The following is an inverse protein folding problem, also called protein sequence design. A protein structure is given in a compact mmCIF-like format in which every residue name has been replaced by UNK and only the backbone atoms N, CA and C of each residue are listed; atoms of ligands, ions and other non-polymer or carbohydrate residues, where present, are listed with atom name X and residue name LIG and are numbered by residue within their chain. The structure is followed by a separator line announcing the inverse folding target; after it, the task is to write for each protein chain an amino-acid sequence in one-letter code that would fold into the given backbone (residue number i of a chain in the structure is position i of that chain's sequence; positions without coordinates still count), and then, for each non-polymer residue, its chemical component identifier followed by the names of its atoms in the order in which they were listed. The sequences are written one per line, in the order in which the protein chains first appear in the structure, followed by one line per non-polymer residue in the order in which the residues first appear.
data_IF_006652690475
#
_entry.id   IF_006652690475
#
_cell.length_a   1.000
_cell.length_b   1.000
_cell.length_c   1.000
_cell.angle_alpha   90.00
_cell.angle_beta   90.00
_cell.angle_gamma   90.00
#
_symmetry.space_group_name_H-M   'P 1'
#
loop_
_entity.id
_entity.type
_entity.pdbx_description
1 polymer ?
#
# COMPACT_ATOMS: atom_id res chain seq x y z
N UNK A 1 -16.11 3.33 -63.91
CA UNK A 1 -16.04 2.65 -65.25
C UNK A 1 -17.85 2.43 -65.23
N UNK A 2 -18.42 3.50 -66.61
CA UNK A 2 -19.97 3.22 -66.98
C UNK A 2 -20.89 4.39 -66.22
N UNK A 3 -21.62 5.15 -66.84
CA UNK A 3 -21.34 6.00 -68.22
C UNK A 3 -22.79 6.86 -68.08
N UNK A 4 -22.47 8.52 -68.50
CA UNK A 4 -23.02 9.45 -68.35
C UNK A 4 -24.24 8.64 -69.73
N UNK A 5 -25.63 9.95 -68.90
CA UNK A 5 -26.71 9.60 -70.17
C UNK A 5 -27.58 10.81 -69.66
N UNK A 6 -26.85 11.80 -70.12
CA UNK A 6 -28.00 12.83 -70.42
C UNK A 6 -29.18 12.79 -71.77
N UNK A 7 -30.52 13.29 -70.94
CA UNK A 7 -31.61 13.38 -71.71
C UNK A 7 -32.39 14.64 -71.24
N UNK A 8 -32.37 15.79 -72.10
CA UNK A 8 -33.06 16.72 -71.91
C UNK A 8 -34.71 16.84 -72.43
N UNK A 9 -35.21 16.84 -72.01
CA UNK A 9 -36.64 17.23 -72.70
C UNK A 9 -37.86 16.56 -73.63
N UNK A 10 -38.92 16.59 -73.63
CA UNK A 10 -40.24 17.90 -73.17
C UNK A 10 -40.85 17.99 -72.33
N UNK A 11 -41.33 19.53 -72.08
CA UNK A 11 -42.37 20.16 -71.83
C UNK A 11 -43.51 19.40 -73.02
N UNK A 12 -44.54 19.25 -71.56
CA UNK A 12 -46.35 19.53 -72.49
C UNK A 12 -47.14 18.18 -72.56
N UNK A 13 -47.33 17.63 -71.57
CA UNK A 13 -49.15 17.09 -71.55
C UNK A 13 -49.91 17.72 -70.40
N UNK A 14 -50.71 19.02 -70.61
CA UNK A 14 -51.34 19.25 -69.77
C UNK A 14 -52.56 18.14 -69.79
N UNK A 15 -52.91 17.14 -68.95
CA UNK A 15 -54.11 15.97 -68.54
C UNK A 15 -54.92 17.18 -67.93
N UNK A 16 -55.64 17.46 -68.15
CA UNK A 16 -56.82 18.60 -67.50
C UNK A 16 -58.11 17.24 -67.49
N UNK A 17 -58.44 17.13 -66.44
CA UNK A 17 -59.85 16.46 -65.77
C UNK A 17 -60.57 16.76 -65.58
N UNK A 18 -61.39 17.48 -66.59
CA UNK A 18 -63.07 17.69 -65.86
C UNK A 18 -62.99 18.46 -64.82
N UNK A 19 -63.62 19.82 -64.28
CA UNK A 19 -64.72 20.03 -64.08
C UNK A 19 -66.47 20.20 -64.78
N UNK A 20 -67.08 19.07 -63.55
CA UNK A 20 -68.38 19.07 -64.19
C UNK A 20 -68.63 19.32 -62.50
N UNK A 21 -69.28 20.72 -62.26
CA UNK A 21 -70.39 20.53 -61.51
C UNK A 21 -70.76 20.35 -60.29
N UNK A 22 -71.06 21.07 -59.03
CA UNK A 22 -71.07 20.95 -58.08
C UNK A 22 -70.53 22.17 -56.92
N UNK A 23 -71.58 22.56 -56.42
CA UNK A 23 -71.14 24.01 -55.07
C UNK A 23 -70.35 23.37 -54.02
N UNK A 24 -69.07 23.04 -54.33
CA UNK A 24 -68.15 22.18 -53.58
C UNK A 24 -66.96 22.57 -53.91
N UNK A 25 -66.51 23.44 -52.60
CA UNK A 25 -65.07 23.96 -52.71
C UNK A 25 -64.30 22.30 -52.89
N UNK A 26 -62.94 22.96 -53.29
CA UNK A 26 -62.14 21.64 -53.32
C UNK A 26 -61.47 21.47 -52.09
N UNK A 27 -62.13 20.30 -51.23
CA UNK A 27 -61.59 20.10 -50.30
C UNK A 27 -60.27 20.36 -49.59
N UNK A 28 -60.13 21.36 -48.80
CA UNK A 28 -58.06 21.87 -48.14
C UNK A 28 -57.91 21.03 -46.95
N UNK A 29 -56.99 20.54 -46.65
CA UNK A 29 -56.49 20.07 -45.55
C UNK A 29 -55.37 20.84 -44.91
N UNK A 30 -55.90 20.71 -43.99
CA UNK A 30 -54.55 21.19 -42.69
C UNK A 30 -53.62 19.85 -42.19
N UNK A 31 -52.37 20.74 -42.07
CA UNK A 31 -50.84 19.79 -41.40
C UNK A 31 -51.29 20.32 -39.98
N UNK A 32 -51.56 19.93 -38.63
CA UNK A 32 -51.24 20.20 -37.36
C UNK A 32 -50.46 19.34 -36.71
N UNK A 33 -49.34 19.94 -36.06
CA UNK A 33 -48.77 19.48 -35.07
C UNK A 33 -48.63 19.38 -33.64
N UNK A 34 -48.52 18.19 -33.15
CA UNK A 34 -48.36 18.04 -32.28
C UNK A 34 -47.18 17.54 -31.00
N UNK A 35 -46.65 18.44 -30.07
CA UNK A 35 -46.18 18.53 -29.24
C UNK A 35 -46.05 16.97 -28.09
N UNK A 36 -46.68 16.01 -28.18
CA UNK A 36 -46.77 14.91 -27.78
C UNK A 36 -46.30 14.93 -26.25
N UNK A 37 -46.34 15.70 -25.37
CA UNK A 37 -45.97 15.69 -23.87
C UNK A 37 -44.21 16.46 -23.94
N UNK A 38 -44.43 17.19 -25.00
CA UNK A 38 -43.38 18.37 -24.80
C UNK A 38 -43.52 19.31 -23.47
N UNK A 39 -42.62 19.26 -22.81
CA UNK A 39 -42.07 20.31 -21.59
C UNK A 39 -41.61 21.49 -21.62
N UNK A 40 -40.95 21.78 -22.63
CA UNK A 40 -40.74 23.11 -23.25
C UNK A 40 -40.45 23.42 -24.73
N UNK A 41 -40.84 24.58 -25.04
CA UNK A 41 -40.27 25.14 -26.42
C UNK A 41 -41.66 25.37 -27.23
N UNK A 42 -41.74 25.41 -28.36
CA UNK A 42 -43.01 25.62 -29.27
C UNK A 42 -43.21 24.63 -30.51
N UNK A 43 -44.38 24.46 -30.67
CA UNK A 43 -44.87 23.30 -31.42
C UNK A 43 -45.04 24.15 -32.79
N UNK A 44 -44.73 23.82 -33.73
CA UNK A 44 -44.87 24.39 -35.18
C UNK A 44 -46.35 24.78 -35.23
N UNK A 45 -46.74 26.20 -35.70
CA UNK A 45 -47.75 26.19 -36.49
C UNK A 45 -47.92 26.65 -37.85
N UNK A 46 -48.60 25.70 -38.66
CA UNK A 46 -49.33 25.76 -39.73
C UNK A 46 -50.38 26.09 -40.01
N UNK A 47 -50.94 27.52 -40.48
CA UNK A 47 -51.83 27.79 -40.93
C UNK A 47 -52.66 28.11 -42.41
N UNK A 48 -52.00 27.17 -42.93
CA UNK A 48 -51.87 27.57 -44.90
C UNK A 48 -53.25 26.16 -44.36
N UNK A 49 -53.35 25.61 -46.09
CA UNK A 49 -54.76 24.51 -46.18
C UNK A 49 -54.48 24.22 -47.38
N UNK A 50 -53.77 22.74 -47.67
CA UNK A 50 -53.25 22.37 -48.62
C UNK A 50 -54.64 21.13 -49.82
N UNK A 51 -54.01 21.04 -51.22
CA UNK A 51 -54.88 20.39 -52.10
C UNK A 51 -54.12 18.92 -51.56
N UNK A 52 -54.65 17.96 -52.31
CA UNK A 52 -54.31 16.53 -52.34
C UNK A 52 -53.11 16.84 -53.57
N UNK A 53 -52.27 16.12 -52.45
CA UNK A 53 -50.20 16.05 -53.94
C UNK A 53 -49.83 17.50 -53.64
N UNK A 54 -50.18 18.34 -53.23
CA UNK A 54 -49.15 19.54 -52.30
C UNK A 54 -48.15 19.30 -51.49
N UNK A 55 -47.18 19.65 -51.59
CA UNK A 55 -45.87 19.49 -51.07
C UNK A 55 -45.76 20.31 -50.15
N UNK A 56 -45.94 20.04 -48.83
CA UNK A 56 -45.31 20.64 -47.17
C UNK A 56 -44.36 20.17 -46.76
N UNK A 57 -43.43 21.53 -46.40
CA UNK A 57 -42.07 21.61 -45.86
C UNK A 57 -42.37 20.95 -44.22
N UNK A 58 -41.69 19.90 -43.77
CA UNK A 58 -42.06 19.89 -42.05
C UNK A 58 -41.35 20.68 -41.63
N UNK A 59 -41.89 21.17 -40.69
CA UNK A 59 -41.64 22.37 -39.80
C UNK A 59 -41.03 21.39 -38.21
N UNK A 60 -40.11 22.00 -38.03
CA UNK A 60 -39.09 22.70 -36.77
C UNK A 60 -39.56 22.94 -35.53
N UNK A 61 -40.08 22.51 -34.27
CA UNK A 61 -39.89 23.35 -33.22
C UNK A 61 -38.80 24.38 -33.00
N UNK A 62 -39.79 25.25 -31.98
CA UNK A 62 -38.33 26.29 -31.05
C UNK A 62 -38.40 26.20 -29.92
N UNK A 63 -37.23 25.66 -29.95
CA UNK A 63 -36.50 25.41 -28.68
C UNK A 63 -37.55 24.13 -27.70
N UNK A 64 -38.05 23.07 -28.94
CA UNK A 64 -39.29 22.09 -28.61
C UNK A 64 -37.90 20.96 -27.22
N UNK A 65 -38.33 20.77 -26.49
CA UNK A 65 -38.08 19.65 -25.78
C UNK A 65 -38.66 19.00 -25.12
N UNK A 66 -38.55 17.82 -24.55
CA UNK A 66 -39.11 16.97 -23.54
C UNK A 66 -38.13 16.41 -22.36
N UNK A 67 -38.52 16.88 -21.62
CA UNK A 67 -36.97 16.65 -20.10
C UNK A 67 -36.87 15.04 -20.13
N UNK A 68 -35.45 14.70 -20.46
CA UNK A 68 -35.00 13.36 -20.27
C UNK A 68 -35.25 12.66 -21.90
N UNK A 69 -35.71 13.18 -22.56
CA UNK A 69 -36.08 12.83 -24.37
C UNK A 69 -35.10 13.52 -25.20
N UNK A 70 -35.09 12.66 -25.94
CA UNK A 70 -34.84 13.22 -27.31
C UNK A 70 -35.50 13.33 -28.91
N UNK A 71 -35.63 14.58 -29.09
CA UNK A 71 -36.27 14.92 -30.33
C UNK A 71 -36.07 13.72 -31.73
N UNK A 72 -36.81 12.61 -32.04
CA UNK A 72 -36.15 11.57 -32.96
C UNK A 72 -37.27 12.09 -34.62
N UNK A 73 -37.82 13.75 -34.40
CA UNK A 73 -38.58 13.71 -35.50
C UNK A 73 -39.74 13.76 -35.26
N UNK A 74 -40.98 13.66 -36.40
CA UNK A 74 -42.23 13.65 -36.12
C UNK A 74 -42.96 12.20 -36.99
N UNK A 75 -44.10 11.84 -36.26
CA UNK A 75 -44.79 10.56 -36.66
C UNK A 75 -45.82 10.76 -37.64
N UNK A 76 -45.83 10.25 -38.09
CA UNK A 76 -47.13 10.68 -39.09
C UNK A 76 -47.80 9.34 -39.88
N UNK A 77 -49.49 9.34 -40.47
CA UNK A 77 -49.98 8.29 -41.31
C UNK A 77 -50.26 8.81 -42.44
N UNK A 78 -49.47 9.76 -43.22
CA UNK A 78 -50.28 10.74 -44.10
C UNK A 78 -49.86 9.46 -45.72
N UNK A 79 -49.22 8.80 -45.67
CA UNK A 79 -48.85 7.56 -46.45
C UNK A 79 -49.46 6.42 -45.88
N UNK A 80 -50.32 6.41 -45.16
CA UNK A 80 -51.68 5.42 -45.06
C UNK A 80 -50.34 4.06 -44.11
N UNK A 81 -48.92 4.29 -43.50
CA UNK A 81 -48.43 3.56 -42.51
C UNK A 81 -47.74 4.82 -41.66
N UNK A 82 -47.23 4.17 -40.71
CA UNK A 82 -46.86 4.73 -39.67
C UNK A 82 -45.39 5.48 -39.88
N UNK A 83 -45.09 6.50 -40.01
CA UNK A 83 -43.31 6.90 -40.46
C UNK A 83 -42.92 7.91 -39.47
N UNK A 84 -41.72 8.01 -39.72
CA UNK A 84 -41.24 9.20 -39.39
C UNK A 84 -40.59 10.41 -39.96
N UNK A 85 -40.67 11.65 -39.90
CA UNK A 85 -40.68 12.58 -41.12
C UNK A 85 -39.98 13.80 -40.20
N UNK A 86 -38.83 14.03 -40.58
CA UNK A 86 -37.48 14.78 -40.05
C UNK A 86 -38.18 16.82 -40.51
N UNK A 87 -37.59 17.39 -39.62
CA UNK A 87 -37.96 18.93 -39.91
C UNK A 87 -37.17 19.45 -41.13
N UNK A 88 -37.76 19.74 -41.79
CA UNK A 88 -36.65 19.62 -43.54
C UNK A 88 -37.69 18.95 -44.48
N UNK A 89 -37.62 17.89 -43.77
CA UNK A 89 -38.46 17.32 -45.12
C UNK A 89 -39.53 17.40 -45.81
N UNK A 90 -40.21 17.01 -47.02
CA UNK A 90 -41.49 16.87 -47.74
C UNK A 90 -42.33 16.36 -47.85
N UNK A 91 -43.52 16.76 -47.13
CA UNK A 91 -44.72 15.53 -47.15
C UNK A 91 -44.76 15.87 -48.07
N UNK A 92 -45.41 14.75 -48.44
CA UNK A 92 -47.07 14.95 -49.61
C UNK A 92 -48.45 14.76 -49.05
N UNK A 93 -49.27 15.83 -49.30
CA UNK A 93 -50.47 15.68 -48.80
C UNK A 93 -51.97 15.05 -49.48
N UNK A 94 -52.13 14.33 -48.33
CA UNK A 94 -53.17 13.37 -49.03
C UNK A 94 -54.67 13.77 -49.35
N UNK A 95 -55.56 12.64 -49.40
CA UNK A 95 -56.92 13.54 -48.89
C UNK A 95 -57.54 13.57 -47.69
N UNK A 96 -56.78 14.02 -46.72
CA UNK A 96 -57.30 14.28 -44.97
C UNK A 96 -56.38 15.08 -44.51
N UNK A 97 -56.70 15.70 -43.36
CA UNK A 97 -55.80 16.40 -42.10
C UNK A 97 -54.69 15.48 -42.04
N UNK A 98 -53.90 16.01 -41.34
CA UNK A 98 -52.28 15.24 -41.11
C UNK A 98 -51.94 16.02 -39.81
N UNK A 99 -52.04 14.62 -39.32
CA UNK A 99 -51.47 15.14 -37.63
C UNK A 99 -49.80 14.80 -37.55
N UNK A 100 -49.13 15.34 -37.37
CA UNK A 100 -47.60 15.40 -37.29
C UNK A 100 -47.19 15.40 -35.69
N UNK A 101 -47.45 14.17 -35.13
CA UNK A 101 -46.66 14.10 -33.26
C UNK A 101 -45.70 13.88 -32.98
N UNK A 102 -45.26 14.40 -32.01
CA UNK A 102 -43.54 14.17 -31.59
C UNK A 102 -43.19 13.04 -31.26
N UNK A 103 -42.19 12.63 -31.88
CA UNK A 103 -41.34 11.10 -31.70
C UNK A 103 -40.12 11.54 -30.22
N UNK A 104 -40.47 10.94 -29.33
CA UNK A 104 -39.69 10.82 -28.14
C UNK A 104 -38.63 10.00 -27.97
N UNK A 105 -37.31 9.82 -28.25
CA UNK A 105 -36.59 8.29 -27.79
C UNK A 105 -35.93 8.54 -26.66
N UNK A 106 -35.43 7.68 -25.67
CA UNK A 106 -35.10 7.38 -24.72
C UNK A 106 -33.49 7.36 -24.47
N UNK A 107 -33.36 8.35 -23.73
CA UNK A 107 -31.42 7.41 -23.53
C UNK A 107 -31.36 6.65 -22.44
N UNK A 108 -30.07 6.47 -22.40
CA UNK A 108 -29.06 5.44 -21.53
C UNK A 108 -28.11 6.72 -20.82
N UNK A 109 -28.31 6.94 -19.93
CA UNK A 109 -26.81 7.68 -19.21
C UNK A 109 -26.21 6.86 -17.83
N UNK A 110 -24.61 7.15 -17.85
CA UNK A 110 -24.05 6.73 -16.88
C UNK A 110 -23.31 7.18 -15.93
N UNK A 111 -23.70 7.39 -14.34
CA UNK A 111 -23.04 8.35 -13.36
C UNK A 111 -22.50 7.70 -12.43
N UNK A 112 -20.71 8.04 -12.43
CA UNK A 112 -19.80 7.47 -11.75
C UNK A 112 -20.50 6.92 -10.40
N UNK A 113 -21.18 7.60 -9.60
CA UNK A 113 -22.16 7.32 -8.49
C UNK A 113 -20.86 7.67 -7.20
N UNK A 114 -19.71 9.05 -6.93
CA UNK A 114 -18.94 9.52 -6.20
C UNK A 114 -17.49 8.74 -6.34
N UNK A 115 -17.37 8.31 -7.60
CA UNK A 115 -16.16 8.06 -8.33
C UNK A 115 -15.49 8.90 -7.84
N UNK A 116 -14.02 8.57 -7.25
CA UNK A 116 -12.68 9.68 -6.95
C UNK A 116 -11.79 9.66 -8.64
N UNK A 117 -11.88 9.44 -9.30
CA UNK A 117 -11.80 9.71 -10.93
C UNK A 117 -12.22 8.66 -11.75
N UNK A 118 -11.59 8.87 -12.85
CA UNK A 118 -11.98 8.22 -14.32
C UNK A 118 -13.18 9.23 -14.63
N UNK A 119 -13.75 8.84 -15.84
CA UNK A 119 -15.13 9.29 -16.63
C UNK A 119 -15.97 7.75 -16.73
N UNK A 120 -17.10 8.25 -16.85
CA UNK A 120 -18.49 6.94 -16.93
C UNK A 120 -18.54 6.93 -18.44
N UNK A 121 -18.94 5.71 -19.26
CA UNK A 121 -18.92 5.44 -20.29
C UNK A 121 -20.38 6.85 -20.70
N UNK A 122 -20.01 6.72 -21.88
CA UNK A 122 -21.01 7.58 -22.62
C UNK A 122 -22.04 6.96 -23.75
N UNK A 123 -23.44 6.56 -24.10
CA UNK A 123 -23.88 6.05 -25.07
C UNK A 123 -24.60 7.46 -26.03
N UNK A 124 -24.06 7.00 -26.89
CA UNK A 124 -24.90 8.23 -27.99
C UNK A 124 -25.83 7.69 -28.90
N UNK A 125 -26.57 6.48 -28.54
CA UNK A 125 -28.03 5.83 -29.20
C UNK A 125 -29.35 6.40 -28.61
N UNK A 126 -30.16 6.39 -28.97
CA UNK A 126 -31.06 6.66 -28.74
C UNK A 126 -32.40 5.40 -28.86
N UNK A 127 -33.19 5.33 -28.08
CA UNK A 127 -33.77 3.78 -27.88
C UNK A 127 -35.33 4.32 -27.87
N UNK A 128 -35.69 3.27 -28.73
CA UNK A 128 -37.64 3.45 -28.23
C UNK A 128 -37.90 2.42 -26.52
N UNK A 129 -39.46 1.96 -26.50
CA UNK A 129 -39.71 1.25 -25.56
C UNK A 129 -39.74 0.26 -25.93
N UNK A 130 -38.75 -1.23 -25.46
CA UNK A 130 -38.83 -2.19 -25.92
C UNK A 130 -37.15 -2.90 -26.79
N UNK A 131 -36.89 -1.51 -27.28
CA UNK A 131 -34.86 -1.95 -27.51
C UNK A 131 -34.17 -2.74 -26.32
N UNK A 132 -33.73 -3.41 -27.23
CA UNK A 132 -32.15 -4.10 -26.20
C UNK A 132 -31.20 -2.75 -26.12
N UNK A 133 -30.91 -2.61 -24.53
CA UNK A 133 -29.66 -1.91 -24.17
C UNK A 133 -28.72 -2.70 -24.04
N UNK A 134 -26.99 -2.68 -24.25
CA UNK A 134 -26.08 -3.87 -23.68
C UNK A 134 -25.11 -3.01 -22.62
N UNK A 135 -25.10 -2.89 -21.36
CA UNK A 135 -24.33 -2.54 -20.51
C UNK A 135 -22.89 -2.44 -20.42
N UNK A 136 -22.42 -1.47 -20.54
CA UNK A 136 -21.20 -1.13 -20.91
C UNK A 136 -20.21 -1.92 -19.25
N UNK A 137 -19.20 -1.87 -19.34
CA UNK A 137 -18.10 -2.57 -18.26
C UNK A 137 -17.46 -0.76 -17.95
N UNK A 138 -16.05 -0.68 -17.54
CA UNK A 138 -15.35 0.41 -16.75
C UNK A 138 -14.35 1.13 -17.69
N UNK A 139 -14.64 1.43 -18.96
CA UNK A 139 -13.77 1.62 -20.01
C UNK A 139 -12.79 2.97 -19.53
N UNK A 140 -13.73 4.04 -19.00
CA UNK A 140 -13.00 5.27 -18.34
C UNK A 140 -12.54 4.96 -17.23
N UNK A 141 -12.06 4.02 -17.13
CA UNK A 141 -11.30 3.88 -15.78
C UNK A 141 -11.90 4.29 -14.55
N UNK A 142 -13.18 4.13 -14.51
CA UNK A 142 -14.18 4.89 -13.14
C UNK A 142 -13.02 4.27 -11.46
N UNK A 143 -12.59 4.84 -10.96
CA UNK A 143 -11.91 4.76 -9.77
C UNK A 143 -12.77 5.35 -8.51
N UNK A 144 -12.85 4.36 -7.40
CA UNK A 144 -13.10 4.72 -5.94
C UNK A 144 -12.37 4.26 -5.23
N UNK A 145 -11.64 5.33 -4.47
CA UNK A 145 -10.56 4.62 -3.32
C UNK A 145 -11.49 4.07 -2.45
N UNK A 146 -10.96 2.73 -1.93
CA UNK A 146 -11.29 2.24 -1.16
C UNK A 146 -12.55 1.14 -1.44
N UNK A 147 -12.98 0.93 -2.88
CA UNK A 147 -13.99 0.08 -3.37
C UNK A 147 -13.48 -0.38 -5.05
N UNK A 148 -13.79 -1.26 -5.19
CA UNK A 148 -13.80 -2.04 -6.98
C UNK A 148 -15.34 -1.50 -7.57
N UNK A 149 -14.73 -1.23 -8.69
CA UNK A 149 -15.92 -1.47 -9.30
C UNK A 149 -17.41 -2.85 -9.82
N UNK A 150 -17.88 -2.62 -9.29
CA UNK A 150 -19.28 -3.96 -9.46
C UNK A 150 -20.17 -3.86 -10.66
N UNK A 151 -19.93 -3.13 -11.27
CA UNK A 151 -21.08 -2.98 -12.14
C UNK A 151 -21.94 -1.49 -12.22
N UNK A 152 -23.30 -1.65 -12.44
CA UNK A 152 -24.18 -0.12 -12.57
C UNK A 152 -25.48 -1.03 -11.67
N UNK A 153 -26.08 0.17 -11.14
CA UNK A 153 -27.58 -0.59 -10.72
C UNK A 153 -28.68 0.90 -11.08
N UNK A 154 -29.82 0.74 -10.85
CA UNK A 154 -30.64 1.56 -10.99
C UNK A 154 -30.87 2.84 -10.18
N UNK A 155 -31.21 2.24 -8.91
CA UNK A 155 -30.24 3.71 -8.14
C UNK A 155 -28.89 3.90 -7.27
N UNK A 156 -29.40 5.61 -6.74
CA UNK A 156 -27.29 5.52 -6.96
C UNK A 156 -27.16 5.08 -5.50
N UNK A 157 -28.27 4.73 -4.45
CA UNK A 157 -27.79 3.75 -3.05
C UNK A 157 -27.86 2.40 -3.28
N UNK A 158 -27.86 2.33 -4.74
CA UNK A 158 -27.02 0.54 -4.86
C UNK A 158 -28.24 -0.49 -4.63
N UNK A 159 -29.85 0.19 -4.42
CA UNK A 159 -30.39 -0.19 -4.02
C UNK A 159 -31.64 -0.81 -5.90
N UNK A 160 -32.36 -1.84 -6.06
CA UNK A 160 -33.31 -1.95 -7.33
C UNK A 160 -32.58 -3.32 -8.31
N UNK A 161 -32.83 -3.00 -9.41
CA UNK A 161 -31.69 -3.45 -10.48
C UNK A 161 -30.32 -2.87 -10.65
N UNK A 162 -29.40 -4.67 -10.89
CA UNK A 162 -28.48 -4.45 -11.20
C UNK A 162 -27.64 -4.81 -12.12
N UNK A 163 -26.74 -4.62 -12.79
CA UNK A 163 -26.52 -4.78 -14.30
C UNK A 163 -24.81 -4.98 -13.96
N UNK A 164 -24.28 -6.14 -14.39
CA UNK A 164 -23.16 -6.50 -14.93
C UNK A 164 -22.06 -6.10 -16.29
N UNK A 165 -21.22 -6.22 -16.33
CA UNK A 165 -21.05 -6.09 -18.12
C UNK A 165 -21.36 -7.18 -18.93
N UNK A 166 -22.21 -5.99 -20.10
CA UNK A 166 -22.28 -7.31 -20.82
C UNK A 166 -24.03 -7.87 -20.55
N UNK A 167 -24.70 -7.83 -19.36
CA UNK A 167 -25.79 -7.91 -19.19
C UNK A 167 -27.01 -6.94 -20.67
N UNK A 168 -27.60 -7.29 -20.78
CA UNK A 168 -29.22 -6.55 -21.72
C UNK A 168 -30.16 -6.53 -20.93
N UNK A 169 -30.43 -5.06 -20.49
CA UNK A 169 -31.84 -4.83 -20.49
C UNK A 169 -32.87 -4.49 -21.42
N UNK A 170 -34.08 -4.27 -21.28
CA UNK A 170 -35.36 -4.34 -22.68
C UNK A 170 -35.98 -2.36 -21.81
N UNK A 171 -35.54 -1.35 -22.49
CA UNK A 171 -35.74 0.12 -22.56
C UNK A 171 -36.77 0.13 -22.36
N UNK A 172 -37.32 0.73 -21.08
CA UNK A 172 -38.93 1.16 -20.68
C UNK A 172 -39.84 2.76 -21.34
N UNK A 173 -40.46 3.04 -20.92
CA UNK A 173 -41.27 4.18 -21.41
C UNK A 173 -40.37 5.24 -21.16
N UNK A 174 -39.65 5.33 -20.08
CA UNK A 174 -38.65 6.40 -19.84
C UNK A 174 -37.08 5.92 -20.00
N UNK A 175 -36.12 7.29 -20.10
CA UNK A 175 -34.52 7.23 -19.88
C UNK A 175 -34.16 6.70 -18.68
N UNK A 176 -32.96 6.10 -18.85
CA UNK A 176 -32.26 5.74 -17.59
C UNK A 176 -30.73 5.90 -17.67
N UNK A 177 -31.05 6.37 -15.62
CA UNK A 177 -29.44 6.88 -15.33
C UNK A 177 -29.22 5.56 -14.67
N UNK A 178 -27.61 5.26 -15.21
CA UNK A 178 -27.06 3.73 -14.36
C UNK A 178 -26.40 4.47 -13.40
N UNK A 179 -26.55 3.80 -12.13
CA UNK A 179 -25.58 4.55 -11.41
C UNK A 179 -23.70 3.42 -11.12
N UNK A 180 -22.85 3.40 -10.98
CA UNK A 180 -22.08 3.15 -10.73
C UNK A 180 -22.02 2.15 -9.45
N UNK A 181 -22.02 0.96 -9.22
CA UNK A 181 -22.00 -0.05 -7.81
C UNK A 181 -20.78 -0.54 -7.72
N UNK A 182 -20.41 -0.06 -6.04
CA UNK A 182 -19.15 -0.16 -5.92
C UNK A 182 -19.12 -1.48 -4.79
N UNK A 183 -18.20 -2.27 -4.79
CA UNK A 183 -17.94 -3.23 -3.77
C UNK A 183 -16.81 -2.75 -2.59
N UNK A 184 -16.61 -2.26 -1.10
CA UNK A 184 -15.80 -1.97 -0.53
C UNK A 184 -14.92 -3.39 -0.27
N UNK A 185 -13.61 -2.83 -0.40
CA UNK A 185 -12.30 -3.31 -0.53
C UNK A 185 -12.15 -3.95 1.03
N UNK A 186 -11.77 -4.95 1.12
CA UNK A 186 -11.46 -6.17 2.44
C UNK A 186 -9.63 -4.95 3.02
N UNK A 187 -10.01 -4.92 4.20
CA UNK A 187 -9.02 -4.61 4.95
C UNK A 187 -7.94 -5.23 5.93
N UNK A 188 -7.12 -5.06 5.63
CA UNK A 188 -5.96 -6.35 6.60
C UNK A 188 -5.40 -5.22 7.63
N UNK A 189 -4.97 -6.06 9.05
CA UNK A 189 -3.96 -5.35 9.92
C UNK A 189 -2.49 -5.54 10.13
N UNK A 190 -1.43 -5.34 10.78
CA UNK A 190 -0.25 -5.56 11.32
C UNK A 190 -0.45 -5.87 13.00
N UNK A 191 -0.57 -6.39 13.45
CA UNK A 191 -0.03 -6.99 15.06
C UNK A 191 1.21 -7.12 14.91
N UNK A 192 1.86 -6.54 16.17
CA UNK A 192 3.27 -6.83 16.91
C UNK A 192 2.96 -7.61 18.38
N UNK A 193 4.13 -8.16 18.53
CA UNK A 193 4.34 -8.91 19.90
C UNK A 193 5.98 -8.70 20.20
N UNK A 194 6.42 -8.65 21.25
CA UNK A 194 7.29 -8.02 22.14
C UNK A 194 8.24 -9.47 22.11
N UNK A 195 7.26 -10.62 22.06
CA UNK A 195 7.91 -12.01 21.98
C UNK A 195 9.38 -12.41 23.18
N UNK A 196 8.44 -12.45 24.41
CA UNK A 196 9.65 -12.77 25.85
C UNK A 196 10.21 -11.31 25.70
N UNK A 197 9.70 -10.33 25.76
CA UNK A 197 10.13 -8.81 26.04
C UNK A 197 10.46 -8.50 27.72
N UNK A 198 11.16 -8.00 28.34
CA UNK A 198 11.24 -7.94 29.58
C UNK A 198 10.71 -6.72 30.51
N UNK A 199 10.66 -5.56 29.29
CA UNK A 199 10.14 -4.28 29.61
C UNK A 199 9.65 -3.38 28.21
N UNK A 200 9.65 -2.22 28.33
CA UNK A 200 9.09 -1.15 27.32
C UNK A 200 7.26 -1.75 26.97
N UNK A 201 6.97 -1.44 25.83
CA UNK A 201 5.50 -1.35 25.11
C UNK A 201 5.76 -1.86 23.95
N UNK A 202 4.99 -2.72 23.50
CA UNK A 202 4.83 -3.09 21.98
C UNK A 202 4.19 -1.97 20.96
N UNK A 203 4.90 -1.79 19.98
CA UNK A 203 4.35 -0.90 18.91
C UNK A 203 2.97 -1.52 18.66
N UNK A 204 2.17 -0.48 18.16
CA UNK A 204 1.13 -0.58 17.78
C UNK A 204 0.47 -0.06 17.05
N UNK A 205 -0.18 -0.77 15.40
CA UNK A 205 -0.44 -0.57 13.88
C UNK A 205 -2.16 0.15 14.47
N UNK A 206 -2.65 1.32 14.34
CA UNK A 206 -3.96 1.17 14.28
C UNK A 206 -4.36 1.05 12.68
N UNK A 207 -3.66 1.81 11.70
CA UNK A 207 -4.19 1.31 10.00
C UNK A 207 -4.54 -0.15 9.96
N UNK A 208 -5.44 0.31 9.10
CA UNK A 208 -6.07 -1.06 7.77
C UNK A 208 -5.71 -0.90 6.50
N UNK A 209 -5.17 -1.86 6.30
CA UNK A 209 -4.51 -1.41 4.47
C UNK A 209 -5.32 -2.66 3.96
N UNK A 210 -5.35 -1.97 2.39
CA UNK A 210 -5.92 -2.86 1.44
C UNK A 210 -4.62 -3.62 0.79
N UNK A 211 -5.03 -4.92 0.01
CA UNK A 211 -4.27 -5.89 -0.73
C UNK A 211 -3.12 -4.87 -1.16
N UNK A 212 -1.67 -5.41 -1.03
CA UNK A 212 -0.86 -4.62 -2.16
C UNK A 212 -0.52 -3.60 -1.54
N UNK A 213 -0.87 -2.43 -0.35
CA UNK A 213 -0.57 -1.55 -0.13
C UNK A 213 0.68 -1.65 0.25
N UNK A 214 1.49 -0.42 0.07
CA UNK A 214 3.40 -0.25 0.90
C UNK A 214 2.72 -0.24 2.28
N UNK A 215 3.51 -1.06 3.40
CA UNK A 215 3.67 -0.81 4.68
C UNK A 215 5.24 -0.56 5.26
N UNK A 216 4.88 0.38 5.97
CA UNK A 216 6.86 0.96 7.02
C UNK A 216 6.16 -0.29 8.28
N UNK A 217 7.33 -1.19 8.39
CA UNK A 217 7.16 -1.99 9.38
C UNK A 217 7.62 -0.93 10.58
N UNK A 218 6.94 -0.67 11.60
CA UNK A 218 7.04 0.04 12.98
C UNK A 218 8.74 -0.34 13.68
N UNK A 219 9.18 1.07 13.99
CA UNK A 219 10.22 0.98 14.82
C UNK A 219 10.08 0.82 16.50
N UNK A 220 11.26 0.56 16.93
CA UNK A 220 11.17 0.13 18.66
C UNK A 220 10.84 1.43 18.93
N UNK A 221 9.31 1.88 18.64
CA UNK A 221 8.95 2.99 19.51
C UNK A 221 8.50 3.17 20.90
N UNK A 222 7.74 1.71 21.34
CA UNK A 222 7.44 1.85 22.67
C UNK A 222 8.98 1.30 23.87
N UNK A 223 9.86 1.97 23.27
CA UNK A 223 11.52 0.97 23.45
C UNK A 223 11.63 -0.38 24.66
N UNK A 224 11.13 -1.16 23.65
CA UNK A 224 10.85 -2.61 24.13
C UNK A 224 12.67 -3.02 24.36
N UNK A 225 12.62 -3.75 25.60
CA UNK A 225 13.96 -4.09 26.07
C UNK A 225 13.52 -6.03 26.13
N UNK A 226 14.64 -6.62 26.44
CA UNK A 226 14.48 -7.70 27.17
C UNK A 226 16.53 -8.04 27.37
N UNK A 227 16.23 -8.34 28.76
CA UNK A 227 17.47 -8.57 29.46
C UNK A 227 18.73 -9.49 28.36
N UNK A 228 19.79 -8.95 28.39
CA UNK A 228 20.79 -9.82 27.71
C UNK A 228 20.69 -10.10 26.42
N UNK A 229 19.83 -9.16 25.96
CA UNK A 229 19.42 -9.25 24.30
C UNK A 229 19.21 -8.14 23.45
N UNK A 230 19.67 -8.03 22.51
CA UNK A 230 19.47 -6.68 21.55
C UNK A 230 18.39 -7.27 20.51
N UNK A 231 17.77 -6.21 20.22
CA UNK A 231 16.19 -6.05 19.55
C UNK A 231 17.22 -6.23 17.37
N UNK A 232 17.11 -7.13 17.35
CA UNK A 232 17.05 -7.77 15.80
C UNK A 232 16.47 -7.38 14.75
N UNK A 233 14.63 -6.85 15.12
CA UNK A 233 14.06 -6.77 14.05
C UNK A 233 13.10 -7.38 14.34
N UNK A 234 12.08 -8.11 13.20
CA UNK A 234 10.38 -8.15 13.53
C UNK A 234 10.04 -9.66 12.85
N UNK A 235 10.10 -10.81 13.65
CA UNK A 235 9.88 -12.05 12.68
C UNK A 235 8.24 -12.39 12.22
N UNK A 236 8.34 -12.80 10.87
CA UNK A 236 7.38 -13.69 10.78
C UNK A 236 6.55 -14.73 11.83
N UNK A 237 7.20 -15.34 12.90
CA UNK A 237 7.11 -16.64 13.44
C UNK A 237 7.71 -16.16 15.17
N UNK A 238 6.57 -16.85 15.78
CA UNK A 238 7.10 -16.78 17.39
C UNK A 238 8.71 -17.50 17.71
N UNK A 239 9.03 -18.32 16.72
CA UNK A 239 10.58 -19.20 17.04
C UNK A 239 11.67 -18.29 16.12
N UNK A 240 11.03 -17.40 15.14
CA UNK A 240 12.36 -16.55 14.67
C UNK A 240 12.72 -17.26 13.32
N UNK A 241 12.25 -18.72 12.79
CA UNK A 241 12.63 -19.55 11.77
C UNK A 241 12.13 -18.80 10.36
N UNK A 242 11.20 -17.41 10.78
CA UNK A 242 10.46 -16.74 9.60
C UNK A 242 10.89 -15.52 9.14
N UNK A 243 10.73 -14.85 7.96
CA UNK A 243 11.19 -13.83 7.50
C UNK A 243 11.57 -12.58 8.48
N UNK A 244 12.79 -12.07 8.84
CA UNK A 244 12.92 -11.14 9.68
C UNK A 244 12.99 -9.45 8.48
N UNK A 245 12.23 -8.88 9.01
CA UNK A 245 11.89 -7.32 8.65
C UNK A 245 12.93 -6.39 9.68
N UNK A 246 13.46 -5.55 9.01
CA UNK A 246 14.12 -4.65 9.95
C UNK A 246 13.12 -3.86 10.11
N UNK A 247 13.45 -2.90 11.84
CA UNK A 247 12.75 -1.57 11.50
C UNK A 247 12.82 -0.57 10.42
N UNK A 248 11.54 -0.08 10.44
CA UNK A 248 11.44 0.80 9.08
C UNK A 248 11.87 0.17 7.55
N UNK A 249 11.29 -0.85 7.73
CA UNK A 249 11.53 -1.66 6.21
C UNK A 249 10.26 -1.35 5.53
N UNK A 250 10.34 -1.64 4.49
CA UNK A 250 8.85 -1.46 3.88
C UNK A 250 8.72 -3.03 3.40
N UNK A 251 6.98 -3.34 3.63
CA UNK A 251 6.36 -4.74 2.85
C UNK A 251 5.31 -4.44 2.22
N UNK A 252 4.79 -5.51 1.28
CA UNK A 252 3.70 -5.02 0.59
C UNK A 252 2.78 -6.23 1.36
N UNK A 253 1.46 -5.07 1.62
CA UNK A 253 0.55 -5.98 2.33
C UNK A 253 -0.25 -7.07 1.98
N UNK A 254 -0.14 -8.26 2.06
CA UNK A 254 -0.72 -9.12 2.03
C UNK A 254 -2.83 -9.19 1.89
N UNK A 255 -3.09 -9.74 1.35
CA UNK A 255 -4.51 -10.45 1.73
C UNK A 255 -4.82 -11.04 2.97
N UNK A 256 -4.42 -10.89 3.73
CA UNK A 256 -4.34 -11.56 5.06
C UNK A 256 -3.62 -10.41 5.97
N UNK A 257 -4.58 -10.63 7.63
CA UNK A 257 -3.88 -10.07 8.42
C UNK A 257 -2.19 -10.56 9.22
N UNK A 258 -1.53 -9.64 9.39
CA UNK A 258 0.12 -9.91 9.38
C UNK A 258 0.25 -10.21 11.40
N UNK A 259 0.98 -11.22 11.73
CA UNK A 259 1.54 -11.15 12.71
C UNK A 259 2.97 -10.75 12.74
N UNK A 260 3.47 -9.79 13.52
CA UNK A 260 4.90 -9.99 13.76
C UNK A 260 5.76 -10.47 14.99
N UNK A 261 6.55 -10.98 15.18
CA UNK A 261 6.63 -10.92 16.51
C UNK A 261 8.62 -10.44 16.73
N UNK A 262 9.11 -9.86 17.56
CA UNK A 262 9.95 -9.09 18.09
C UNK A 262 11.10 -10.21 17.84
N UNK A 263 11.96 -10.20 17.10
CA UNK A 263 13.08 -11.09 16.69
C UNK A 263 14.55 -10.45 17.84
N UNK A 264 15.41 -11.39 18.53
CA UNK A 264 16.17 -10.72 19.88
C UNK A 264 17.31 -11.79 19.51
N UNK A 265 18.71 -11.20 19.35
CA UNK A 265 20.35 -11.64 19.17
C UNK A 265 20.55 -11.33 20.60
N UNK A 266 21.43 -12.10 21.18
CA UNK A 266 21.74 -12.60 22.27
C UNK A 266 22.95 -11.68 22.63
N UNK A 267 23.12 -10.98 23.48
CA UNK A 267 24.52 -9.94 23.40
C UNK A 267 25.77 -10.67 23.74
N UNK A 268 26.53 -10.57 23.29
CA UNK A 268 27.87 -11.07 23.37
C UNK A 268 28.30 -11.21 24.93
N UNK A 269 29.21 -12.33 25.65
CA UNK A 269 29.87 -12.51 26.46
C UNK A 269 30.84 -12.63 26.79
N UNK A 270 31.47 -12.48 28.14
CA UNK A 270 33.43 -12.87 27.77
C UNK A 270 33.45 -13.65 29.11
N UNK A 271 34.58 -13.94 28.96
CA UNK A 271 35.35 -14.79 30.22
C UNK A 271 36.56 -13.78 30.70
N UNK A 272 37.11 -14.67 31.96
CA UNK A 272 38.03 -13.77 32.27
C UNK A 272 38.88 -15.55 32.98
N UNK A 273 40.50 -15.33 32.24
CA UNK A 273 41.38 -15.85 32.85
C UNK A 273 42.50 -15.22 33.34
N UNK A 274 43.21 -16.35 34.28
CA UNK A 274 44.21 -15.77 35.14
C UNK A 274 45.28 -16.69 34.60
N UNK A 275 46.57 -16.34 34.58
CA UNK A 275 47.76 -16.81 34.20
C UNK A 275 48.38 -16.42 35.32
N UNK A 276 49.32 -17.95 35.50
CA UNK A 276 50.05 -17.50 36.71
C UNK A 276 51.71 -16.94 36.67
N UNK A 277 52.05 -16.48 34.81
CA UNK A 277 53.19 -15.61 34.66
C UNK A 277 54.27 -16.04 34.94
N UNK A 278 54.73 -17.15 34.52
CA UNK A 278 56.25 -17.68 35.23
C UNK A 278 56.22 -18.37 36.54
N UNK A 279 55.12 -18.85 37.15
CA UNK A 279 54.98 -19.51 38.18
C UNK A 279 55.51 -20.78 38.13
N UNK A 280 56.51 -21.26 38.95
CA UNK A 280 57.26 -22.71 39.56
C UNK A 280 56.37 -23.76 39.94
N UNK A 281 55.36 -23.11 40.69
CA UNK A 281 54.35 -23.92 41.39
C UNK A 281 52.69 -23.56 41.46
N UNK A 282 52.32 -24.47 42.31
CA UNK A 282 50.61 -23.84 42.21
C UNK A 282 49.59 -24.03 41.57
N UNK A 283 48.16 -23.56 41.14
CA UNK A 283 47.19 -23.26 39.95
C UNK A 283 47.00 -21.84 40.13
N UNK A 284 46.98 -21.37 38.86
CA UNK A 284 46.26 -20.51 39.20
C UNK A 284 44.51 -20.27 38.79
N UNK A 285 43.64 -19.01 40.03
CA UNK A 285 42.16 -19.30 40.23
C UNK A 285 41.64 -19.26 38.51
N UNK A 286 40.32 -19.90 38.47
CA UNK A 286 39.43 -20.01 37.37
C UNK A 286 38.56 -19.39 37.92
N UNK A 287 37.92 -18.69 36.64
CA UNK A 287 36.89 -18.02 36.96
C UNK A 287 35.54 -18.77 35.70
N UNK A 288 34.56 -19.39 36.50
CA UNK A 288 33.50 -20.55 35.26
C UNK A 288 32.59 -19.14 35.05
N UNK A 289 32.49 -17.61 35.36
CA UNK A 289 31.37 -17.28 35.20
C UNK A 289 31.41 -16.41 33.80
N UNK A 290 30.34 -15.53 32.86
CA UNK A 290 30.33 -15.55 31.29
C UNK A 290 29.59 -13.99 31.83
N UNK A 291 30.69 -12.81 31.24
CA UNK A 291 30.27 -11.34 32.10
C UNK A 291 29.80 -10.83 30.38
N UNK A 292 28.62 -9.90 30.16
CA UNK A 292 28.52 -8.91 29.55
C UNK A 292 29.44 -7.50 29.83
N UNK A 293 29.63 -6.75 28.55
CA UNK A 293 30.58 -5.49 28.66
C UNK A 293 30.09 -5.16 29.82
N UNK A 294 30.76 -3.93 30.61
CA UNK A 294 30.26 -3.47 32.01
C UNK A 294 29.99 -4.04 33.18
N UNK A 295 30.01 -4.94 33.14
CA UNK A 295 29.79 -6.17 34.28
C UNK A 295 31.27 -5.82 35.43
N UNK A 296 31.16 -6.05 36.38
CA UNK A 296 32.30 -5.87 37.58
C UNK A 296 32.98 -7.39 37.78
N UNK A 297 33.55 -7.55 36.85
CA UNK A 297 34.99 -8.59 37.76
C UNK A 297 34.98 -8.52 38.91
N UNK A 298 34.89 -9.62 39.47
CA UNK A 298 35.63 -9.32 41.02
C UNK A 298 36.95 -10.24 40.78
N UNK A 299 38.02 -9.71 41.41
CA UNK A 299 39.43 -9.96 41.28
C UNK A 299 39.73 -11.34 42.53
N UNK A 300 39.62 -12.60 41.59
CA UNK A 300 40.43 -13.83 42.35
C UNK A 300 41.56 -13.09 43.16
N UNK A 301 41.64 -14.43 44.87
CA UNK A 301 43.11 -14.14 45.18
C UNK A 301 44.11 -15.07 44.88
N UNK A 302 45.19 -15.92 45.34
CA UNK A 302 45.54 -17.03 45.28
C UNK A 302 44.92 -18.26 45.59
N UNK A 303 43.99 -18.93 45.75
CA UNK A 303 43.68 -20.03 46.43
C UNK A 303 43.86 -21.22 45.81
N UNK A 304 44.98 -21.41 44.45
CA UNK A 304 45.53 -22.18 44.32
C UNK A 304 46.96 -22.38 44.91
N UNK A 305 47.03 -21.32 45.69
CA UNK A 305 48.52 -20.75 46.07
C UNK A 305 50.08 -20.89 45.01
N UNK A 306 49.44 -20.31 43.75
CA UNK A 306 50.66 -19.87 43.02
C UNK A 306 51.62 -19.42 43.95
N UNK A 307 53.13 -20.19 43.49
CA UNK A 307 54.48 -19.69 44.06
C UNK A 307 55.37 -19.41 42.70
N UNK A 308 56.27 -18.14 43.30
CA UNK A 308 57.24 -18.97 42.05
C UNK A 308 58.33 -18.11 42.44
N UNK A 309 59.35 -19.14 42.22
CA UNK A 309 61.10 -18.88 43.39
C UNK A 309 61.45 -17.54 43.05
N UNK A 310 61.97 -17.12 44.16
CA UNK A 310 62.45 -15.72 44.70
C UNK A 310 61.77 -14.15 44.41
N UNK A 311 60.18 -15.22 44.29
CA UNK A 311 59.26 -14.06 44.55
C UNK A 311 58.31 -13.75 45.31
N UNK A 312 57.47 -12.75 45.50
CA UNK A 312 56.20 -13.21 46.34
C UNK A 312 55.23 -12.72 45.17
N UNK A 313 53.96 -13.12 45.63
CA UNK A 313 52.92 -13.03 44.74
C UNK A 313 52.43 -11.44 45.18
N UNK A 314 51.99 -10.66 44.13
CA UNK A 314 51.56 -9.16 44.23
C UNK A 314 50.02 -8.71 43.73
N UNK A 315 49.63 -9.43 43.14
CA UNK A 315 48.46 -9.70 43.01
C UNK A 315 48.35 -9.77 41.10
N UNK A 316 47.34 -9.25 40.61
CA UNK A 316 47.64 -9.37 39.06
C UNK A 316 47.45 -8.12 38.17
N UNK A 317 47.93 -8.34 37.58
CA UNK A 317 47.75 -7.07 36.12
C UNK A 317 47.20 -7.65 34.52
N UNK A 318 46.79 -6.75 34.05
CA UNK A 318 46.39 -6.95 32.78
C UNK A 318 47.70 -7.03 31.72
N UNK A 319 48.93 -6.78 31.93
CA UNK A 319 50.15 -6.79 30.97
C UNK A 319 50.73 -8.09 31.37
N UNK A 320 51.18 -8.69 30.58
CA UNK A 320 51.99 -10.07 31.13
C UNK A 320 53.42 -9.53 31.63
N UNK A 321 54.14 -8.33 30.94
CA UNK A 321 55.35 -7.76 31.68
C UNK A 321 55.08 -6.95 32.96
N UNK A 322 53.85 -6.86 33.34
CA UNK A 322 53.68 -6.54 34.19
C UNK A 322 53.65 -5.10 35.00
N UNK A 323 53.70 -4.53 33.76
CA UNK A 323 53.47 -3.10 33.79
C UNK A 323 51.86 -2.77 33.92
N UNK A 324 51.61 -1.57 34.91
CA UNK A 324 50.39 -0.57 34.69
C UNK A 324 49.90 -1.04 36.77
N UNK A 325 48.82 -0.94 36.32
CA UNK A 325 48.06 -1.18 37.62
C UNK A 325 48.04 -2.65 38.39
N UNK A 326 47.62 -2.63 39.41
CA UNK A 326 47.90 -4.22 40.36
C UNK A 326 46.65 -4.17 41.20
N UNK A 327 46.33 -5.73 40.88
CA UNK A 327 44.59 -5.67 41.28
C UNK A 327 44.59 -6.39 42.41
N UNK A 328 44.70 -6.13 43.36
CA UNK A 328 44.73 -6.92 44.32
C UNK A 328 42.72 -7.93 44.48
N UNK A 329 42.91 -8.69 45.78
CA UNK A 329 41.81 -10.20 45.77
C UNK A 329 40.50 -9.12 45.89
N UNK A 330 39.45 -8.90 45.59
CA UNK A 330 38.14 -8.63 46.15
C UNK A 330 37.94 -6.55 44.80
N UNK A 331 38.89 -6.53 44.56
CA UNK A 331 38.91 -5.36 43.17
C UNK A 331 38.03 -5.88 42.17
N UNK A 332 37.51 -4.28 41.86
CA UNK A 332 36.78 -5.09 40.86
C UNK A 332 37.21 -4.00 39.58
N UNK A 333 36.87 -4.89 38.58
CA UNK A 333 36.92 -4.75 37.01
C UNK A 333 36.26 -4.53 36.02
N UNK A 334 35.46 -3.62 35.34
CA UNK A 334 34.35 -3.40 34.54
C UNK A 334 35.00 -3.75 33.29
N UNK A 335 34.15 -5.44 32.61
CA UNK A 335 34.58 -6.26 31.44
C UNK A 335 34.26 -5.31 30.48
N UNK A 336 35.32 -5.30 29.42
CA UNK A 336 35.94 -4.70 28.28
C UNK A 336 34.30 -5.68 27.07
N UNK A 337 34.77 -5.41 25.85
CA UNK A 337 34.04 -6.19 24.46
C UNK A 337 35.03 -7.45 24.07
N UNK A 338 35.76 -7.84 24.97
CA UNK A 338 36.84 -8.94 24.65
C UNK A 338 36.92 -9.86 26.20
N UNK A 339 37.24 -11.26 26.05
CA UNK A 339 38.16 -12.04 26.62
C UNK A 339 38.91 -11.29 27.81
N UNK A 340 38.85 -11.98 28.68
CA UNK A 340 39.89 -10.78 30.15
C UNK A 340 40.97 -11.76 30.25
N UNK A 341 42.47 -11.38 30.46
CA UNK A 341 43.12 -12.21 30.88
C UNK A 341 44.01 -11.55 32.26
N UNK A 342 44.03 -11.81 33.01
CA UNK A 342 45.08 -11.61 34.56
C UNK A 342 46.36 -12.34 34.57
N UNK A 343 47.46 -11.99 34.38
CA UNK A 343 48.77 -11.93 35.04
C UNK A 343 49.19 -11.92 36.12
N UNK A 344 49.51 -12.90 36.94
CA UNK A 344 50.20 -12.78 37.93
C UNK A 344 51.39 -11.76 37.86
N UNK A 345 50.96 -11.01 39.18
CA UNK A 345 52.35 -10.29 39.17
C UNK A 345 53.54 -10.37 40.46
N UNK A 346 54.68 -10.42 40.08
CA UNK A 346 55.41 -11.10 41.24
C UNK A 346 56.42 -10.12 41.72
N UNK A 347 57.00 -9.36 42.78
CA UNK A 347 57.84 -8.90 43.44
C UNK A 347 59.11 -9.91 44.15
N UNK A 348 60.35 -9.38 43.14
CA UNK A 348 61.40 -10.07 43.82
C UNK A 348 61.49 -10.02 44.68
N UNK A 349 62.03 -10.96 45.78
CA UNK A 349 62.76 -11.19 46.70
C UNK A 349 63.55 -10.43 47.58
N UNK A 350 63.77 -10.17 48.23
CA UNK A 350 64.74 -9.34 48.69
C UNK A 350 66.19 -10.49 49.09
N UNK A 351 67.68 -9.85 48.55
CA UNK A 351 68.66 -10.78 48.51
C UNK A 351 69.66 -10.33 49.41
N UNK A 352 70.45 -11.16 50.03
CA UNK A 352 71.42 -10.39 51.30
C UNK A 352 73.03 -11.14 50.64
N UNK A 353 73.64 -9.93 51.50
CA UNK A 353 74.98 -10.75 51.02
C UNK A 353 75.95 -11.20 52.90
N UNK A 354 76.49 -12.36 52.68
CA UNK A 354 77.56 -12.30 53.88
C UNK A 354 78.78 -11.91 53.75
N UNK A 355 79.10 -10.47 54.59
CA UNK A 355 80.36 -9.89 54.56
C UNK A 355 80.92 -10.09 55.85
N UNK A 356 82.41 -10.54 55.91
CA UNK A 356 83.23 -10.73 56.63
C UNK A 356 84.02 -9.48 57.01
N UNK A 357 84.27 -9.16 58.42
CA UNK A 357 84.78 -7.75 58.75
C UNK A 357 86.52 -8.33 59.37
N UNK A 358 87.58 -7.78 58.75
CA UNK A 358 88.71 -7.97 59.21
C UNK A 358 89.32 -7.64 60.52
N UNK A 359 88.38 -6.72 61.11
CA UNK A 359 88.49 -6.39 62.71
C UNK A 359 89.67 -5.70 62.72
N UNK A 360 90.54 -4.91 61.61
CA UNK A 360 91.64 -4.01 61.66
C UNK A 360 92.67 -4.81 61.55
N UNK A 361 92.96 -6.06 60.42
CA UNK A 361 94.23 -6.92 60.46
C UNK A 361 94.97 -6.19 59.79
N UNK A 362 96.12 -6.52 60.10
CA UNK A 362 97.55 -5.80 59.38
C UNK A 362 98.38 -6.62 58.16
N UNK A 363 97.38 -7.85 57.59
CA UNK A 363 98.24 -8.18 56.83
C UNK A 363 97.08 -9.68 56.47
N UNK A 364 96.96 -10.10 55.02
CA UNK A 364 95.84 -10.83 54.39
C UNK A 364 94.95 -10.12 53.88
N UNK A 365 94.16 -11.00 53.30
CA UNK A 365 92.49 -10.58 52.74
C UNK A 365 91.28 -11.43 53.65
N UNK A 366 90.16 -10.63 53.70
CA UNK A 366 88.92 -11.57 54.65
C UNK A 366 87.89 -12.39 53.65
N UNK A 367 87.77 -13.61 53.67
CA UNK A 367 86.83 -14.11 52.78
C UNK A 367 85.87 -13.45 52.05
N UNK A 368 85.95 -13.95 51.24
CA UNK A 368 84.99 -13.31 50.64
C UNK A 368 83.58 -14.33 50.09
N UNK A 369 82.15 -14.13 50.28
CA UNK A 369 81.07 -14.61 50.08
C UNK A 369 80.57 -14.19 48.67
N UNK A 370 80.11 -15.12 47.17
CA UNK A 370 80.00 -14.81 46.32
C UNK A 370 78.36 -14.91 46.21
N UNK A 371 77.96 -15.47 47.05
CA UNK A 371 76.78 -16.45 46.90
C UNK A 371 75.77 -14.74 47.28
N UNK A 372 73.76 -15.15 47.33
CA UNK A 372 73.34 -14.01 47.83
C UNK A 372 72.31 -15.30 48.13
N UNK A 373 71.48 -14.37 49.64
CA UNK A 373 71.13 -15.04 49.90
C UNK A 373 69.44 -14.88 50.56
N UNK A 374 68.26 -15.62 50.73
CA UNK A 374 66.94 -14.63 50.97
C UNK A 374 67.10 -15.02 52.54
N UNK A 375 65.64 -14.26 53.32
CA UNK A 375 65.53 -14.25 54.45
C UNK A 375 65.00 -15.80 54.62
N UNK A 376 65.92 -16.33 55.23
CA UNK A 376 66.03 -17.93 55.59
C UNK A 376 66.49 -18.88 56.01
N UNK A 377 67.61 -18.62 54.56
CA UNK A 377 68.24 -19.42 54.08
C UNK A 377 69.67 -19.90 54.96
N UNK A 378 69.76 -20.88 54.78
CA UNK A 378 71.02 -21.46 55.97
C UNK A 378 72.26 -20.76 55.29
N UNK A 379 72.98 -19.88 55.82
CA UNK A 379 74.67 -19.46 55.78
C UNK A 379 75.55 -20.03 55.89
N UNK A 380 76.17 -21.37 55.56
CA UNK A 380 77.65 -21.32 56.38
C UNK A 380 78.87 -20.37 56.31
N UNK A 381 78.86 -19.85 57.47
CA UNK A 381 79.81 -18.95 57.54
C UNK A 381 81.04 -19.36 58.26
#
# INVERSE_FOLDING_TARGET
MILWFSMLLPLGALFACDDSSGTGGKSRWAVTYDGNGHTSGEVPVDERRYATWDEVFVRAGVGLAREGFVFGGWLTMASGTLETVQPGQVLVMGGADVVLTARWMQTVTYDGNGASGGLPPTDDRTYEPGDNVTVPGNPGGLRLDGASFAGWCVNADGTGDSYTTGDVFSMGAQSVVLYARWTTNPTYRITYHGNSNTGGVVPADATAYEAGALVTVLPNSGSLVRDGYALAGWNERTDGTGFTYAPGQVMVMPAANVVLYAKWTADPTFTVAYSGNGNTGGTAPVDGLHYETGDNVRVAGNPGNLVRDGHTFAGWCLDPDGLGAVYAEGDLIPMGSDDLVLFAKWTANPTFRVVYDGNGNTGGSVPVDALHYETGDTVRV
#
